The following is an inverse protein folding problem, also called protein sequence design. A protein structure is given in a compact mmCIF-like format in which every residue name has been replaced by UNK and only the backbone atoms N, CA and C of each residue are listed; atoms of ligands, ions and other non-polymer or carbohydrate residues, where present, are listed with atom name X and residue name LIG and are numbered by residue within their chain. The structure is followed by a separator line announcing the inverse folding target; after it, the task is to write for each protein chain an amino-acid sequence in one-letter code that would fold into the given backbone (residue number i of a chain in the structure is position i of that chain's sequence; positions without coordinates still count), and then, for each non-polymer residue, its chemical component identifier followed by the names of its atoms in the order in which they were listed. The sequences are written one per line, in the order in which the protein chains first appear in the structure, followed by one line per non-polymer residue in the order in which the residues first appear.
data_IF_491398020625
#
_entry.id   IF_491398020625
#
_cell.length_a   1.000
_cell.length_b   1.000
_cell.length_c   1.000
_cell.angle_alpha   90.00
_cell.angle_beta   90.00
_cell.angle_gamma   90.00
#
_symmetry.space_group_name_H-M   'P 1'
#
loop_
_entity.id
_entity.type
_entity.pdbx_description
1 polymer ?
#
# COMPACT_ATOMS: atom_id res chain seq x y z
N UNK A 1 -14.60 16.71 -32.99
CA UNK A 1 -13.56 17.24 -33.77
C UNK A 1 -12.60 17.52 -33.19
N UNK A 2 -10.91 17.19 -32.58
CA UNK A 2 -9.99 17.89 -32.48
C UNK A 2 -9.54 18.64 -33.75
N UNK A 3 -9.01 19.98 -33.46
CA UNK A 3 -8.48 20.72 -34.55
C UNK A 3 -7.15 20.32 -35.55
N UNK A 4 -6.77 20.26 -36.60
CA UNK A 4 -5.67 19.85 -36.42
C UNK A 4 -4.60 20.73 -36.10
N UNK A 5 -3.38 19.94 -35.72
CA UNK A 5 -2.92 20.86 -35.30
C UNK A 5 -2.03 21.38 -36.51
N UNK A 6 -1.81 22.55 -36.68
CA UNK A 6 -0.95 23.59 -37.92
C UNK A 6 0.75 23.01 -37.22
N UNK A 7 0.89 22.21 -38.53
CA UNK A 7 2.39 21.85 -38.25
C UNK A 7 2.85 22.99 -38.78
N UNK A 8 3.31 23.47 -37.48
CA UNK A 8 4.51 25.54 -37.91
C UNK A 8 5.82 24.00 -38.85
N UNK A 9 5.85 25.05 -39.91
CA UNK A 9 6.86 24.95 -40.82
C UNK A 9 8.43 25.43 -39.85
N UNK A 10 9.00 24.58 -40.05
CA UNK A 10 10.51 24.92 -38.92
C UNK A 10 11.06 26.03 -39.64
N UNK A 11 11.33 26.95 -38.68
CA UNK A 11 12.09 27.72 -38.84
C UNK A 11 13.67 28.03 -39.94
N UNK A 12 14.18 26.73 -39.76
CA UNK A 12 15.29 26.29 -40.30
C UNK A 12 14.92 24.79 -40.82
N UNK A 13 15.56 24.60 -42.28
CA UNK A 13 15.31 23.40 -42.96
C UNK A 13 15.60 22.59 -41.95
N UNK A 14 14.65 21.33 -41.83
CA UNK A 14 14.76 19.53 -41.32
C UNK A 14 15.86 19.15 -41.08
N UNK A 15 16.54 18.92 -42.44
CA UNK A 15 18.17 18.40 -42.55
C UNK A 15 19.37 19.39 -41.56
N UNK A 16 19.61 21.03 -41.59
CA UNK A 16 19.74 21.48 -40.86
C UNK A 16 19.68 21.68 -39.52
N UNK A 17 18.78 21.91 -39.27
CA UNK A 17 18.18 21.13 -37.40
C UNK A 17 19.02 20.03 -37.25
N UNK A 18 18.81 18.91 -37.90
CA UNK A 18 19.56 17.56 -37.34
C UNK A 18 20.94 17.35 -37.50
N UNK A 19 21.67 18.54 -38.64
CA UNK A 19 22.82 18.29 -38.62
C UNK A 19 23.32 19.25 -37.44
N UNK A 20 23.28 20.18 -37.41
CA UNK A 20 23.30 21.19 -35.81
C UNK A 20 23.21 20.59 -34.55
N UNK A 21 21.74 19.43 -34.55
CA UNK A 21 21.75 18.46 -33.12
C UNK A 21 23.20 17.90 -33.23
N UNK A 22 23.29 16.96 -34.72
CA UNK A 22 24.50 16.35 -34.46
C UNK A 22 26.01 16.42 -34.17
N UNK A 23 25.74 18.28 -34.34
CA UNK A 23 27.07 18.69 -34.00
C UNK A 23 27.42 19.03 -33.12
N UNK A 24 26.03 19.50 -32.27
CA UNK A 24 26.39 19.99 -30.62
C UNK A 24 26.46 18.63 -29.71
N UNK A 25 26.08 17.32 -29.84
CA UNK A 25 26.21 15.71 -29.13
C UNK A 25 27.27 15.66 -29.44
N UNK A 26 28.19 15.63 -30.33
CA UNK A 26 29.35 15.16 -31.40
C UNK A 26 30.50 16.03 -30.35
N UNK A 27 30.30 17.60 -30.24
CA UNK A 27 31.10 18.22 -29.31
C UNK A 27 30.68 17.67 -28.07
N UNK A 28 29.84 17.40 -27.70
CA UNK A 28 29.43 17.18 -25.72
C UNK A 28 30.46 15.78 -25.72
N UNK A 29 30.07 14.69 -26.71
CA UNK A 29 30.77 13.82 -26.64
C UNK A 29 32.02 13.58 -26.21
N UNK A 30 32.91 14.34 -27.72
CA UNK A 30 33.90 14.56 -27.56
C UNK A 30 34.57 15.25 -26.10
N UNK A 31 33.91 16.51 -25.69
CA UNK A 31 34.28 17.10 -24.40
C UNK A 31 34.53 15.85 -23.00
N UNK A 32 33.11 15.21 -23.31
CA UNK A 32 32.64 14.27 -22.25
C UNK A 32 33.89 12.84 -22.17
N UNK A 33 34.27 13.06 -22.95
CA UNK A 33 35.90 11.73 -23.41
C UNK A 33 36.89 12.50 -22.50
N UNK A 34 37.05 13.62 -23.33
CA UNK A 34 38.40 14.56 -23.00
C UNK A 34 38.37 14.65 -21.48
N UNK A 35 36.96 15.42 -20.83
CA UNK A 35 37.20 15.40 -19.06
C UNK A 35 36.90 14.73 -18.24
N UNK A 36 36.57 12.81 -18.60
CA UNK A 36 36.10 12.16 -18.26
C UNK A 36 37.34 10.40 -18.59
N UNK A 37 37.63 10.67 -19.59
CA UNK A 37 38.49 9.73 -20.13
C UNK A 37 39.73 10.08 -20.01
N UNK A 38 40.41 11.17 -19.71
CA UNK A 38 41.70 11.67 -19.76
C UNK A 38 42.39 12.13 -18.47
N UNK A 39 41.46 12.49 -17.86
CA UNK A 39 41.87 13.09 -16.52
C UNK A 39 41.43 12.22 -14.93
N UNK A 40 42.04 12.27 -14.15
CA UNK A 40 41.60 11.07 -12.92
C UNK A 40 40.04 11.92 -12.46
N UNK A 41 39.57 10.96 -12.37
CA UNK A 41 37.67 11.64 -11.59
C UNK A 41 38.41 11.85 -10.37
N UNK A 42 38.28 12.56 -9.23
CA UNK A 42 38.53 12.12 -8.08
C UNK A 42 37.28 11.24 -7.09
N UNK A 43 37.56 10.46 -6.37
CA UNK A 43 36.79 9.93 -5.71
C UNK A 43 35.94 10.21 -4.72
N UNK A 44 36.27 11.50 -3.99
CA UNK A 44 35.62 11.70 -2.80
C UNK A 44 34.69 13.29 -3.97
N UNK A 45 33.81 13.38 -3.85
CA UNK A 45 33.21 14.69 -4.33
C UNK A 45 33.34 15.65 -3.58
N UNK A 46 33.81 16.77 -4.06
CA UNK A 46 34.03 17.85 -3.54
C UNK A 46 32.86 18.67 -3.53
N UNK A 47 32.83 19.37 -2.36
CA UNK A 47 31.93 20.42 -1.64
C UNK A 47 31.85 21.74 -2.69
N UNK A 48 30.68 20.93 -2.96
CA UNK A 48 30.17 21.91 -4.19
C UNK A 48 28.84 22.70 -3.83
N UNK A 49 28.71 23.88 -4.84
CA UNK A 49 27.24 24.84 -4.73
C UNK A 49 26.18 24.09 -4.58
N UNK A 50 25.44 24.78 -4.15
CA UNK A 50 23.83 24.19 -3.58
C UNK A 50 23.65 23.83 -5.11
N UNK A 51 23.66 23.81 -6.06
CA UNK A 51 22.80 23.44 -7.27
C UNK A 51 23.94 21.96 -7.98
N UNK A 52 24.87 22.08 -7.59
CA UNK A 52 25.83 20.31 -7.97
C UNK A 52 25.69 19.53 -6.62
N UNK A 53 25.20 20.08 -5.12
CA UNK A 53 24.25 19.80 -4.54
C UNK A 53 22.55 18.97 -4.91
N UNK A 54 21.79 19.52 -5.64
CA UNK A 54 20.87 19.15 -5.78
C UNK A 54 20.91 18.30 -7.32
N UNK A 55 21.63 18.60 -8.03
CA UNK A 55 22.13 17.66 -9.32
C UNK A 55 22.20 16.32 -9.03
N UNK A 56 23.51 16.56 -7.93
CA UNK A 56 23.51 15.04 -7.11
C UNK A 56 22.53 13.77 -6.39
N UNK A 57 21.63 14.87 -6.27
CA UNK A 57 20.31 14.41 -5.33
C UNK A 57 19.45 13.99 -6.49
N UNK A 58 19.52 13.86 -7.49
CA UNK A 58 18.67 13.99 -8.88
C UNK A 58 17.34 15.48 -8.77
N UNK A 59 17.83 16.39 -8.54
CA UNK A 59 17.11 17.92 -8.09
C UNK A 59 16.06 17.45 -6.95
N UNK A 60 16.24 16.49 -6.18
CA UNK A 60 15.57 16.23 -4.95
C UNK A 60 13.80 15.91 -5.71
N UNK A 61 14.05 15.21 -6.90
CA UNK A 61 12.82 13.76 -7.37
C UNK A 61 12.16 13.38 -7.10
N UNK A 62 13.46 12.15 -6.68
CA UNK A 62 13.74 10.95 -5.68
C UNK A 62 12.92 11.25 -4.32
N UNK A 63 13.49 12.09 -3.43
CA UNK A 63 13.28 12.26 -2.55
C UNK A 63 11.50 12.94 -2.13
N UNK A 64 11.12 13.79 -2.72
CA UNK A 64 9.96 14.80 -2.95
C UNK A 64 8.71 13.07 -3.39
N UNK A 65 9.34 12.30 -4.50
CA UNK A 65 8.38 11.47 -4.99
C UNK A 65 7.99 10.25 -4.05
N UNK A 66 9.28 9.57 -3.02
CA UNK A 66 9.23 8.73 -2.18
C UNK A 66 8.43 9.27 -0.93
N UNK A 67 8.39 10.32 -0.81
CA UNK A 67 8.21 10.97 0.63
C UNK A 67 6.78 11.93 0.65
N UNK A 68 6.10 11.92 -0.94
CA UNK A 68 4.77 12.68 -0.94
C UNK A 68 4.21 11.48 -1.45
N UNK A 69 4.65 10.66 -2.10
CA UNK A 69 4.10 10.04 -2.77
C UNK A 69 3.89 8.24 -2.61
N UNK A 70 5.55 7.88 -2.67
CA UNK A 70 5.60 6.51 -2.45
C UNK A 70 5.04 5.85 -1.17
N UNK A 71 5.70 6.37 -0.01
CA UNK A 71 5.86 6.09 1.54
C UNK A 71 4.13 6.03 1.76
N UNK A 72 3.69 7.30 1.70
CA UNK A 72 2.14 7.19 2.08
C UNK A 72 1.35 6.29 1.75
N UNK A 73 1.44 5.80 0.03
CA UNK A 73 0.80 5.29 -0.35
C UNK A 73 0.81 3.42 0.27
N UNK A 74 2.49 3.48 0.67
CA UNK A 74 2.87 2.15 1.29
C UNK A 74 1.79 1.99 2.27
N UNK A 75 2.06 2.78 3.46
CA UNK A 75 1.29 3.12 4.56
C UNK A 75 -0.13 3.05 4.37
N UNK A 76 -0.57 3.66 3.31
CA UNK A 76 -2.35 3.39 3.17
C UNK A 76 -2.27 1.50 2.99
N UNK A 77 -1.54 1.44 2.09
CA UNK A 77 -2.14 0.00 1.27
C UNK A 77 -1.76 -1.11 2.79
N UNK A 78 -0.80 -1.22 4.12
CA UNK A 78 -0.55 -1.78 4.95
C UNK A 78 -1.64 -1.59 5.67
N UNK A 79 -2.34 -0.41 5.77
CA UNK A 79 -3.26 0.29 7.10
C UNK A 79 -4.76 -0.73 6.31
N UNK A 80 -4.81 -0.79 5.36
CA UNK A 80 -5.54 -1.48 4.65
C UNK A 80 -6.27 -2.92 4.88
N UNK A 81 -4.73 -3.46 4.61
CA UNK A 81 -4.57 -4.85 4.36
C UNK A 81 -5.12 -5.26 6.30
N UNK A 82 -4.10 -4.65 7.33
CA UNK A 82 -4.50 -4.53 8.73
C UNK A 82 -6.21 -4.66 9.05
N UNK A 83 -6.61 -3.35 8.63
CA UNK A 83 -8.02 -3.18 8.96
C UNK A 83 -8.60 -4.36 8.36
N UNK A 84 -8.66 -5.19 7.09
CA UNK A 84 -9.13 -6.18 6.39
C UNK A 84 -8.89 -7.50 7.40
N UNK A 85 -7.90 -7.65 7.80
CA UNK A 85 -7.25 -9.34 8.64
C UNK A 85 -8.03 -8.80 9.95
N UNK A 86 -7.91 -7.79 10.76
CA UNK A 86 -8.11 -7.41 12.54
C UNK A 86 -9.76 -7.34 12.08
N UNK A 87 -10.10 -6.68 11.28
CA UNK A 87 -11.88 -6.23 11.42
C UNK A 87 -12.76 -7.09 10.92
N UNK A 88 -12.07 -7.72 9.88
CA UNK A 88 -13.44 -8.63 8.74
C UNK A 88 -13.22 -10.14 9.06
N UNK A 89 -11.79 -10.07 8.93
CA UNK A 89 -11.68 -11.73 9.10
C UNK A 89 -12.05 -12.53 10.83
N UNK A 90 -11.18 -11.15 11.99
CA UNK A 90 -11.36 -11.30 12.64
C UNK A 90 -12.53 -11.02 13.52
N UNK A 91 -13.31 -10.51 13.14
CA UNK A 91 -15.06 -10.74 14.00
C UNK A 91 -15.72 -12.20 13.06
N UNK A 92 -15.46 -12.28 11.74
CA UNK A 92 -16.04 -13.31 11.07
C UNK A 92 -15.63 -14.62 11.63
N UNK A 93 -14.20 -14.98 12.26
CA UNK A 93 -13.13 -15.50 12.61
C UNK A 93 -14.19 -15.69 14.42
N UNK A 94 -14.28 -14.52 15.22
CA UNK A 94 -14.80 -14.29 16.41
C UNK A 94 -15.76 -15.04 16.48
N UNK A 95 -16.82 -15.03 15.28
CA UNK A 95 -18.25 -15.48 15.63
C UNK A 95 -18.31 -16.88 15.26
N UNK A 96 -17.78 -17.20 14.59
CA UNK A 96 -17.36 -18.77 14.27
C UNK A 96 -16.64 -19.45 15.77
N UNK A 97 -15.79 -18.89 16.16
CA UNK A 97 -15.10 -19.32 17.60
C UNK A 97 -16.15 -19.50 18.30
N UNK A 98 -16.93 -18.21 18.45
CA UNK A 98 -18.03 -18.44 19.57
C UNK A 98 -19.43 -18.81 19.17
N UNK A 99 -19.96 -19.34 18.10
CA UNK A 99 -20.82 -20.72 17.52
C UNK A 99 -20.03 -21.74 18.73
N UNK A 100 -18.81 -22.12 17.74
CA UNK A 100 -18.03 -23.30 18.07
C UNK A 100 -17.94 -23.79 19.56
N UNK A 101 -17.82 -22.91 20.38
CA UNK A 101 -17.67 -22.66 21.98
C UNK A 101 -19.09 -23.09 22.32
N UNK A 102 -19.89 -22.48 21.75
CA UNK A 102 -21.50 -22.85 22.44
C UNK A 102 -22.08 -23.99 22.33
N UNK A 103 -21.39 -24.65 21.10
CA UNK A 103 -22.02 -26.06 20.52
C UNK A 103 -20.93 -26.66 21.29
N UNK A 104 -20.32 -26.74 21.64
CA UNK A 104 -19.15 -27.54 22.46
C UNK A 104 -19.80 -27.70 24.12
N UNK A 105 -20.11 -26.29 24.62
CA UNK A 105 -20.94 -26.29 25.77
C UNK A 105 -22.04 -27.08 26.10
N UNK A 106 -22.84 -26.51 25.06
CA UNK A 106 -24.17 -27.68 24.74
C UNK A 106 -24.54 -29.06 24.62
N UNK A 107 -23.00 -29.65 23.55
CA UNK A 107 -22.86 -31.00 23.58
C UNK A 107 -22.52 -31.87 25.07
N UNK A 108 -22.02 -31.07 26.14
CA UNK A 108 -21.74 -31.33 27.26
C UNK A 108 -22.78 -31.50 28.21
N UNK A 109 -23.74 -30.95 27.87
CA UNK A 109 -25.17 -30.71 28.97
C UNK A 109 -25.81 -32.14 28.39
N UNK A 110 -25.78 -32.90 27.03
CA UNK A 110 -26.43 -33.92 26.43
C UNK A 110 -25.71 -35.38 26.78
N UNK A 111 -25.76 -35.12 28.02
CA UNK A 111 -24.83 -36.98 28.28
C UNK A 111 -25.54 -38.41 28.70
N UNK A 112 -26.86 -38.02 27.94
CA UNK A 112 -27.10 -39.54 28.06
C UNK A 112 -27.53 -39.80 28.97
N UNK A 113 -27.91 -39.45 30.20
CA UNK A 113 -28.24 -39.61 31.41
C UNK A 113 -29.80 -39.61 31.58
N UNK A 114 -30.92 -40.42 31.81
CA UNK A 114 -32.73 -40.46 32.03
C UNK A 114 -32.15 -39.24 33.21
N UNK A 115 -31.79 -39.46 34.15
CA UNK A 115 -31.92 -38.04 35.44
C UNK A 115 -31.21 -37.21 35.39
N UNK A 116 -30.22 -36.91 34.60
CA UNK A 116 -30.43 -35.42 34.34
C UNK A 116 -30.97 -35.05 33.19
N UNK A 117 -31.51 -35.30 32.37
CA UNK A 117 -33.18 -35.24 31.35
C UNK A 117 -34.32 -34.58 32.02
N UNK A 118 -34.71 -35.49 33.31
CA UNK A 118 -35.33 -35.39 33.88
C UNK A 118 -35.58 -34.03 34.61
N UNK A 119 -34.17 -33.58 35.41
CA UNK A 119 -33.34 -32.39 36.01
C UNK A 119 -33.56 -31.36 35.37
N UNK A 120 -33.03 -31.27 33.90
CA UNK A 120 -33.74 -29.96 32.95
C UNK A 120 -35.13 -29.96 32.59
N UNK A 121 -35.83 -31.25 32.56
CA UNK A 121 -37.36 -30.73 32.53
C UNK A 121 -37.96 -30.08 33.57
N UNK A 122 -37.47 -30.09 34.58
CA UNK A 122 -38.21 -29.92 36.39
C UNK A 122 -37.68 -28.70 36.47
N UNK A 123 -36.24 -28.14 36.28
CA UNK A 123 -35.81 -27.19 35.77
C UNK A 123 -36.24 -25.85 35.18
N UNK A 124 -36.66 -26.61 33.48
CA UNK A 124 -37.37 -25.89 32.41
C UNK A 124 -38.99 -25.44 33.46
N UNK A 125 -39.54 -26.26 33.91
CA UNK A 125 -40.97 -26.19 34.18
C UNK A 125 -40.68 -25.03 35.72
N UNK A 126 -40.01 -25.41 36.23
CA UNK A 126 -39.85 -24.46 37.88
C UNK A 126 -39.72 -22.64 36.90
N UNK A 127 -38.39 -22.36 36.48
CA UNK A 127 -38.13 -21.42 35.34
C UNK A 127 -39.29 -20.73 34.52
N UNK A 128 -40.00 -21.64 34.17
CA UNK A 128 -41.51 -21.11 33.19
C UNK A 128 -42.09 -20.35 34.24
N UNK A 129 -42.85 -21.33 34.84
CA UNK A 129 -43.64 -21.01 36.06
C UNK A 129 -43.13 -19.82 36.99
N UNK A 130 -41.83 -19.52 37.15
CA UNK A 130 -41.14 -18.31 38.14
C UNK A 130 -41.64 -16.66 36.93
N UNK A 131 -41.02 -17.39 35.86
CA UNK A 131 -41.46 -15.78 34.53
C UNK A 131 -42.86 -15.99 34.63
N UNK A 132 -43.52 -16.50 34.78
CA UNK A 132 -44.91 -16.17 34.59
C UNK A 132 -45.50 -15.28 36.29
N UNK A 133 -45.27 -15.88 36.80
CA UNK A 133 -45.28 -15.18 38.52
C UNK A 133 -44.11 -13.73 38.30
N UNK A 134 -43.63 -13.73 38.00
CA UNK A 134 -42.80 -12.29 37.68
C UNK A 134 -43.46 -10.97 36.60
N UNK A 135 -44.40 -11.78 35.80
CA UNK A 135 -45.10 -11.30 34.95
C UNK A 135 -46.60 -10.59 35.11
N UNK A 136 -46.55 -11.23 36.17
CA UNK A 136 -48.73 -11.35 36.81
C UNK A 136 -48.51 -9.97 37.80
#
# INVERSE_FOLDING_TARGET
VVGAAEHHDPVLPVPGIIALTLIVVAVGAVWAWMRYAREEVPEVAPVGSWGTRAARADLYQEEINQTLFEKPGVALTRGLDFADRSGVDGTIGGVSGWIAAASRGLRRVQNGLARSYALTMLSGVVLFLGAVWVMQ
#
